data_IF_059288529182
#
_entry.id   IF_059288529182
#
_cell.length_a   1.000
_cell.length_b   1.000
_cell.length_c   1.000
_cell.angle_alpha   90.00
_cell.angle_beta   90.00
_cell.angle_gamma   90.00
#
_symmetry.space_group_name_H-M   'P 1'
#
loop_
_entity.id
_entity.type
_entity.pdbx_description
1 polymer ?
#
# COMPACT_ATOMS: atom_id res chain seq x y z
N UNK A 1 21.30 -7.38 -10.72
CA UNK A 1 21.01 -6.93 -9.08
C UNK A 1 22.39 -7.37 -8.53
N UNK A 2 22.98 -7.06 -7.36
CA UNK A 2 23.66 -7.26 -6.22
C UNK A 2 23.13 -6.87 -5.19
N UNK A 3 22.81 -7.66 -3.86
CA UNK A 3 22.73 -7.63 -2.63
C UNK A 3 23.90 -5.87 -1.83
N UNK A 4 24.69 -5.96 -2.01
CA UNK A 4 25.74 -5.03 -1.62
C UNK A 4 25.17 -4.00 -2.21
N UNK A 5 24.87 -3.51 -3.13
CA UNK A 5 24.22 -2.44 -3.87
C UNK A 5 22.54 -2.40 -3.49
N UNK A 6 22.24 -3.04 -3.66
CA UNK A 6 20.44 -3.07 -3.02
C UNK A 6 20.01 -2.03 -1.83
N UNK A 7 20.82 -2.30 -0.84
CA UNK A 7 20.45 -2.36 0.44
C UNK A 7 21.61 -1.61 1.24
N UNK A 8 21.05 0.16 1.25
CA UNK A 8 21.82 1.43 1.60
C UNK A 8 21.31 1.82 2.49
N UNK A 9 22.00 2.38 3.29
CA UNK A 9 21.67 3.03 4.87
C UNK A 9 21.55 4.65 4.23
N UNK A 10 21.47 4.76 2.88
CA UNK A 10 21.64 6.49 1.86
C UNK A 10 19.93 6.53 2.36
N UNK A 11 19.91 7.63 2.88
CA UNK A 11 18.86 8.67 2.79
C UNK A 11 18.24 9.94 1.88
N UNK A 12 17.10 9.43 1.34
CA UNK A 12 16.54 10.61 0.47
C UNK A 12 16.18 11.94 0.99
N UNK A 13 16.78 12.72 0.14
CA UNK A 13 17.09 14.52 0.15
C UNK A 13 17.85 14.70 1.50
N UNK A 14 18.74 13.75 1.55
CA UNK A 14 19.48 14.20 2.84
C UNK A 14 21.32 13.60 2.33
N UNK A 15 21.25 13.10 1.24
CA UNK A 15 22.15 12.79 0.63
C UNK A 15 23.83 13.45 0.88
N UNK A 16 24.26 14.51 0.66
CA UNK A 16 24.58 15.25 1.18
C UNK A 16 25.28 15.89 2.89
N UNK A 17 23.94 15.73 3.69
CA UNK A 17 24.28 16.07 5.09
C UNK A 17 24.07 15.08 5.93
N UNK A 18 23.78 13.76 5.53
CA UNK A 18 23.41 12.62 6.57
C UNK A 18 24.84 12.04 6.12
N UNK A 19 24.98 11.89 7.77
CA UNK A 19 26.49 10.56 8.10
C UNK A 19 25.42 9.56 8.54
N UNK A 20 25.75 8.00 8.34
CA UNK A 20 25.38 6.85 9.06
C UNK A 20 25.90 7.11 10.48
N UNK A 21 24.84 6.93 11.34
CA UNK A 21 24.57 6.90 12.57
C UNK A 21 25.28 5.44 13.29
N UNK A 22 26.57 5.01 13.53
CA UNK A 22 26.62 3.77 14.31
C UNK A 22 26.17 3.96 15.75
N UNK A 23 24.85 3.53 16.13
CA UNK A 23 23.88 3.77 17.07
C UNK A 23 23.76 2.49 17.29
N UNK A 24 22.81 2.10 18.87
CA UNK A 24 22.60 0.82 19.13
C UNK A 24 20.88 0.36 17.72
N UNK A 25 20.61 1.89 16.80
CA UNK A 25 19.15 1.62 16.39
C UNK A 25 20.19 1.75 14.39
N UNK A 26 20.01 0.99 13.74
CA UNK A 26 20.11 0.77 12.53
C UNK A 26 19.02 1.87 11.89
N UNK A 27 19.82 2.54 11.08
CA UNK A 27 18.93 3.73 9.89
C UNK A 27 17.55 3.14 9.00
N UNK A 28 17.15 1.56 9.26
CA UNK A 28 15.99 1.15 8.51
C UNK A 28 15.48 1.12 9.91
N UNK A 29 15.35 0.68 10.80
CA UNK A 29 14.56 1.25 12.00
C UNK A 29 14.14 2.15 12.41
N UNK A 30 15.14 3.35 11.84
CA UNK A 30 14.81 5.13 12.06
C UNK A 30 13.22 5.05 11.29
N UNK A 31 13.67 4.01 10.05
CA UNK A 31 12.41 4.38 9.40
C UNK A 31 11.38 4.29 9.44
N UNK A 32 10.92 2.88 9.96
CA UNK A 32 10.15 2.20 10.77
C UNK A 32 9.51 3.00 11.94
N UNK A 33 10.45 3.86 12.83
CA UNK A 33 9.51 5.00 13.55
C UNK A 33 9.48 6.05 12.80
N UNK A 34 10.06 6.93 11.78
CA UNK A 34 9.42 7.95 11.15
C UNK A 34 8.21 7.51 10.40
N UNK A 35 7.84 6.62 10.05
CA UNK A 35 6.72 6.24 9.63
C UNK A 35 5.30 6.21 10.48
N UNK A 36 5.90 4.88 11.36
CA UNK A 36 4.83 4.98 12.66
C UNK A 36 4.25 6.46 13.50
N UNK A 37 4.98 7.33 13.68
CA UNK A 37 5.43 8.87 14.48
C UNK A 37 4.74 10.00 13.47
N UNK A 38 4.30 9.51 12.28
CA UNK A 38 3.91 10.25 10.97
C UNK A 38 2.19 10.38 10.96
N UNK A 39 1.78 11.48 10.66
CA UNK A 39 0.27 11.94 10.57
C UNK A 39 -0.42 11.41 9.63
N UNK A 40 0.25 10.96 8.28
CA UNK A 40 -0.39 10.17 7.12
C UNK A 40 -0.48 8.64 7.71
N UNK A 41 0.34 8.35 8.69
CA UNK A 41 0.11 6.72 9.20
C UNK A 41 -0.83 6.56 10.29
N UNK A 42 -0.98 7.80 11.20
CA UNK A 42 -2.28 7.49 12.24
C UNK A 42 -3.56 7.74 11.43
N UNK A 43 -3.48 8.65 10.61
CA UNK A 43 -4.77 8.96 9.65
C UNK A 43 -5.34 7.17 9.00
N UNK A 44 -4.66 6.21 8.70
CA UNK A 44 -4.91 5.32 8.60
C UNK A 44 -5.88 4.30 9.30
N UNK A 45 -5.93 4.71 10.40
CA UNK A 45 -7.05 4.67 11.85
C UNK A 45 -8.35 5.18 11.14
N UNK A 46 -8.79 5.23 10.33
CA UNK A 46 -10.18 6.08 9.84
C UNK A 46 -10.28 6.19 8.40
N UNK A 47 -9.68 5.30 7.89
CA UNK A 47 -9.41 4.54 6.65
C UNK A 47 -10.34 3.00 6.33
N UNK A 48 -11.09 3.39 5.65
CA UNK A 48 -11.91 1.49 5.47
C UNK A 48 -11.09 0.67 4.51
N UNK A 49 -10.41 -0.37 5.05
CA UNK A 49 -9.61 -1.73 4.31
C UNK A 49 -10.73 -2.43 3.74
N UNK A 50 -12.04 -3.16 4.31
CA UNK A 50 -12.90 -3.25 3.29
C UNK A 50 -14.20 -3.21 3.51
N UNK A 51 -14.61 -3.53 4.82
CA UNK A 51 -16.01 -3.02 5.80
C UNK A 51 -16.07 -1.57 6.06
N UNK A 52 -17.01 -1.33 6.30
CA UNK A 52 -17.72 -0.26 6.36
C UNK A 52 -16.85 -0.26 8.47
N UNK A 53 -16.40 1.23 8.50
CA UNK A 53 -15.59 1.26 9.51
C UNK A 53 -16.98 1.13 10.56
N UNK A 54 -16.76 0.32 11.57
CA UNK A 54 -17.61 -0.19 12.47
C UNK A 54 -18.64 0.78 13.81
N UNK A 55 -19.50 0.67 13.74
CA UNK A 55 -20.36 1.19 15.12
C UNK A 55 -20.18 0.41 16.45
N UNK A 56 -20.33 -1.24 15.93
CA UNK A 56 -20.77 -2.09 16.92
C UNK A 56 -19.75 -3.83 17.06
N UNK A 57 -18.88 -4.11 15.82
CA UNK A 57 -18.09 -5.09 15.42
C UNK A 57 -17.33 -4.71 15.22
N UNK A 58 -15.83 -5.00 15.38
CA UNK A 58 -14.29 -4.74 15.21
C UNK A 58 -13.91 -5.55 14.18
N UNK A 59 -13.98 -4.61 13.15
CA UNK A 59 -13.42 -4.99 11.79
C UNK A 59 -11.92 -4.48 11.31
N UNK A 60 -10.88 -4.80 10.57
CA UNK A 60 -9.82 -4.30 10.16
C UNK A 60 -10.00 -3.08 9.49
N UNK A 61 -9.42 -2.18 10.18
CA UNK A 61 -8.96 -0.87 9.20
C UNK A 61 -7.18 -0.99 8.75
N UNK A 62 -7.31 0.41 7.98
CA UNK A 62 -6.27 0.28 7.02
C UNK A 62 -4.85 0.46 7.95
N UNK A 63 -5.09 1.06 9.25
CA UNK A 63 -3.54 1.03 10.67
C UNK A 63 -3.73 -0.75 10.74
N UNK A 64 -4.59 -1.27 11.41
CA UNK A 64 -4.54 -2.65 11.92
C UNK A 64 -4.11 -3.64 11.11
N UNK A 65 -4.60 -3.54 9.54
CA UNK A 65 -4.07 -3.80 8.04
C UNK A 65 -2.44 -3.97 8.50
N UNK A 66 -2.14 -2.73 8.17
CA UNK A 66 -0.67 -2.38 8.06
C UNK A 66 0.46 -2.49 8.81
N UNK A 67 -0.07 -2.74 10.17
CA UNK A 67 0.62 -3.56 11.33
C UNK A 67 1.08 -5.01 11.44
N UNK A 68 -0.14 -5.75 10.71
CA UNK A 68 0.07 -7.21 10.48
C UNK A 68 0.64 -7.23 9.44
N UNK A 69 0.50 -6.68 8.21
CA UNK A 69 1.44 -6.58 7.40
C UNK A 69 2.95 -6.46 7.73
N UNK A 70 3.61 -5.27 8.37
CA UNK A 70 4.17 -5.31 8.72
C UNK A 70 4.75 -6.05 9.63
N UNK A 71 4.23 -6.73 10.59
CA UNK A 71 4.81 -8.26 11.13
C UNK A 71 5.02 -9.70 10.84
N UNK A 72 4.22 -9.51 9.39
CA UNK A 72 4.40 -10.72 8.68
C UNK A 72 5.57 -10.65 7.82
N UNK A 73 5.93 -9.29 6.92
CA UNK A 73 6.78 -8.47 6.41
C UNK A 73 8.12 -8.82 7.39
N UNK A 74 8.22 -8.56 8.20
CA UNK A 74 9.97 -8.84 8.91
C UNK A 74 9.48 -9.71 9.26
N UNK A 75 9.01 -11.30 9.44
CA UNK A 75 9.11 -12.27 9.79
C UNK A 75 10.20 -12.77 8.39
N UNK A 76 9.48 -12.09 6.97
CA UNK A 76 9.58 -12.97 6.01
C UNK A 76 10.96 -12.53 5.44
N UNK A 77 11.08 -11.28 5.80
CA UNK A 77 12.20 -10.53 5.80
C UNK A 77 13.54 -11.27 6.44
N UNK A 78 13.20 -11.22 7.79
CA UNK A 78 14.24 -12.32 8.50
C UNK A 78 14.94 -13.68 8.46
N UNK A 79 13.63 -14.25 7.85
CA UNK A 79 13.70 -15.64 7.61
C UNK A 79 14.61 -15.46 5.72
N UNK A 80 14.28 -14.74 5.32
CA UNK A 80 15.04 -14.61 3.94
C UNK A 80 16.39 -14.26 4.16
N UNK A 81 16.78 -13.50 5.37
CA UNK A 81 17.89 -12.73 5.71
C UNK A 81 18.79 -14.00 6.04
N UNK A 82 18.31 -14.40 6.81
CA UNK A 82 19.22 -16.07 7.68
C UNK A 82 19.52 -17.13 6.44
N UNK A 83 18.26 -17.46 5.60
CA UNK A 83 18.76 -18.22 4.61
C UNK A 83 19.66 -17.79 3.30
N UNK A 84 19.72 -16.51 3.08
CA UNK A 84 20.60 -16.05 2.07
C UNK A 84 21.75 -15.90 2.82
N UNK A 85 22.11 -15.93 3.97
CA UNK A 85 23.46 -15.80 4.84
C UNK A 85 23.94 -17.34 5.19
N UNK A 86 23.40 -17.97 5.33
CA UNK A 86 23.32 -19.35 5.58
C UNK A 86 24.02 -19.90 4.18
N UNK A 87 23.50 -19.34 2.82
CA UNK A 87 24.06 -19.85 1.70
C UNK A 87 25.47 -18.81 0.84
N UNK A 88 25.50 -18.09 1.90
CA UNK A 88 26.66 -16.83 1.53
C UNK A 88 27.30 -16.59 2.68
N UNK A 89 28.26 -16.88 3.78
CA UNK A 89 28.50 -16.45 5.08
C UNK A 89 29.06 -15.04 4.86
N UNK A 90 30.01 -14.66 3.63
CA UNK A 90 30.55 -13.57 3.36
C UNK A 90 29.92 -12.59 3.83
N UNK A 91 28.35 -12.85 3.57
CA UNK A 91 27.98 -11.71 3.77
C UNK A 91 27.00 -11.45 5.00
N UNK A 92 27.77 -11.92 5.98
CA UNK A 92 27.42 -12.02 7.58
C UNK A 92 27.37 -10.56 7.92
N UNK A 93 28.33 -9.94 7.89
CA UNK A 93 28.42 -8.36 7.98
C UNK A 93 27.70 -7.34 7.21
N UNK A 94 27.07 -7.54 6.52
CA UNK A 94 26.20 -6.84 5.50
C UNK A 94 25.13 -6.44 5.73
N UNK A 95 24.40 -5.93 5.29
CA UNK A 95 23.19 -4.94 5.51
C UNK A 95 22.24 -6.01 5.61
N UNK A 96 22.47 -7.18 4.59
CA UNK A 96 21.22 -8.60 4.48
C UNK A 96 20.99 -8.84 5.86
N UNK A 97 21.77 -8.50 7.26
CA UNK A 97 20.64 -8.96 8.35
C UNK A 97 19.67 -7.96 8.92
N UNK A 98 19.49 -6.30 7.72
CA UNK A 98 18.38 -5.32 8.13
C UNK A 98 17.31 -5.54 7.64
N UNK A 99 17.36 -6.64 6.04
CA UNK A 99 16.17 -6.81 5.20
C UNK A 99 14.96 -7.03 6.22
N UNK A 100 14.76 -7.62 7.50
CA UNK A 100 13.66 -7.85 8.50
C UNK A 100 13.20 -6.39 8.62
N UNK A 101 13.85 -5.72 8.62
CA UNK A 101 13.81 -4.04 9.26
C UNK A 101 13.21 -3.19 8.12
N UNK A 102 14.23 -3.49 7.07
CA UNK A 102 13.32 -2.52 5.48
C UNK A 102 12.04 -3.46 5.34
N UNK A 103 11.71 -4.60 5.27
CA UNK A 103 10.03 -4.86 4.73
C UNK A 103 9.08 -4.60 5.56
N UNK A 104 9.52 -4.79 6.90
CA UNK A 104 8.52 -4.05 7.76
C UNK A 104 7.85 -2.80 7.87
N UNK A 105 9.14 -2.11 7.63
CA UNK A 105 9.09 -0.34 7.10
C UNK A 105 7.99 -0.22 5.76
N UNK A 106 8.58 -0.84 5.15
CA UNK A 106 8.09 -0.81 3.67
C UNK A 106 6.52 -1.41 3.63
N UNK A 107 6.22 -2.12 4.18
CA UNK A 107 4.97 -3.09 4.54
C UNK A 107 4.39 -1.96 5.28
N UNK A 108 4.42 -0.92 6.31
CA UNK A 108 3.87 0.08 6.96
C UNK A 108 3.33 1.01 6.25
N UNK A 109 4.43 1.46 5.11
CA UNK A 109 4.03 2.24 4.18
C UNK A 109 3.22 2.22 2.87
N UNK A 110 2.78 0.86 2.39
CA UNK A 110 2.59 0.48 1.54
C UNK A 110 1.01 0.91 0.78
N UNK A 111 0.00 1.33 1.93
CA UNK A 111 -1.48 1.74 2.32
C UNK A 111 -1.18 3.17 2.35
N UNK A 112 -0.09 3.68 2.54
CA UNK A 112 -0.14 5.68 2.83
C UNK A 112 -0.66 6.25 1.84
N UNK A 113 -0.19 5.65 0.85
CA UNK A 113 -1.56 6.64 -0.24
C UNK A 113 -2.90 6.18 -0.72
N UNK A 114 -3.45 5.07 -0.24
CA UNK A 114 -4.57 5.43 -0.95
C UNK A 114 -5.44 6.16 -0.43
N UNK A 115 -6.41 6.71 -1.28
CA UNK A 115 -7.54 8.16 -0.81
C UNK A 115 -8.50 7.00 -0.01
N UNK A 116 -9.68 8.09 0.53
CA UNK A 116 -10.76 7.51 1.60
C UNK A 116 -11.26 6.47 0.24
N UNK A 117 -11.94 5.85 1.41
CA UNK A 117 -12.73 4.60 0.92
C UNK A 117 -11.96 3.59 -0.18
N UNK A 118 -10.74 3.94 -0.20
CA UNK A 118 -9.65 2.77 -0.83
C UNK A 118 -9.73 2.99 -2.51
N UNK A 119 -10.28 1.50 -3.27
CA UNK A 119 -10.24 1.38 -4.36
C UNK A 119 -11.46 2.02 -5.14
N UNK A 120 -12.98 2.44 -4.39
CA UNK A 120 -13.83 3.00 -4.93
C UNK A 120 -13.31 4.76 -4.91
N UNK A 121 -12.73 5.13 -3.64
CA UNK A 121 -11.68 6.49 -4.30
C UNK A 121 -10.86 6.74 -5.53
N UNK A 122 -10.13 5.52 -5.74
CA UNK A 122 -8.94 5.57 -7.29
C UNK A 122 -9.21 5.59 -8.05
N UNK A 123 -10.91 5.04 -8.29
CA UNK A 123 -11.73 4.79 -9.44
C UNK A 123 -12.35 5.84 -9.61
N UNK A 124 -13.06 6.56 -8.29
CA UNK A 124 -13.56 7.81 -8.57
C UNK A 124 -12.47 9.10 -8.99
N UNK A 125 -11.60 8.81 -8.32
CA UNK A 125 -10.49 9.68 -9.37
C UNK A 125 -10.00 9.49 -10.96
N UNK A 126 -9.87 8.69 -10.92
CA UNK A 126 -9.42 8.10 -12.50
C UNK A 126 -10.67 8.08 -13.53
N UNK A 127 -11.83 7.95 -12.64
CA UNK A 127 -13.09 8.18 -13.97
C UNK A 127 -13.34 9.98 -14.26
N UNK A 128 -12.98 10.41 -12.70
CA UNK A 128 -13.55 11.90 -13.19
C UNK A 128 -12.86 12.29 -14.34
N UNK A 129 -10.87 12.28 -14.23
CA UNK A 129 -10.40 12.34 -15.62
C UNK A 129 -11.20 11.63 -16.59
N UNK A 130 -10.73 10.34 -16.91
CA UNK A 130 -11.13 9.98 -18.14
C UNK A 130 -12.87 9.84 -18.83
N UNK A 131 -13.85 9.69 -17.84
CA UNK A 131 -15.18 9.64 -18.34
C UNK A 131 -16.00 11.01 -17.92
N UNK A 132 -15.36 11.75 -16.88
CA UNK A 132 -16.55 12.98 -16.10
C UNK A 132 -16.19 14.33 -16.71
N UNK A 133 -16.00 15.38 -15.90
CA UNK A 133 -16.01 16.60 -16.03
C UNK A 133 -14.05 16.96 -15.85
N UNK A 134 -13.51 16.61 -15.67
CA UNK A 134 -12.30 16.46 -15.64
C UNK A 134 -11.52 16.22 -17.69
N UNK A 135 -12.40 15.74 -18.78
CA UNK A 135 -12.13 15.07 -19.57
C UNK A 135 -11.78 16.51 -20.63
N UNK A 136 -12.68 17.78 -20.76
CA UNK A 136 -12.16 18.84 -20.77
C UNK A 136 -10.75 19.73 -20.50
N UNK A 137 -10.22 18.94 -19.67
CA UNK A 137 -8.46 19.52 -19.17
C UNK A 137 -7.55 18.67 -19.93
N UNK A 138 -8.32 17.82 -20.74
CA UNK A 138 -6.98 16.78 -21.62
C UNK A 138 -5.78 17.55 -22.74
N UNK A 139 -6.85 18.53 -23.20
CA UNK A 139 -5.93 19.29 -24.12
C UNK A 139 -4.79 20.92 -23.29
N UNK A 140 -4.68 20.67 -21.90
CA UNK A 140 -4.06 21.25 -21.62
C UNK A 140 -3.10 20.42 -20.42
N UNK A 141 -2.97 19.63 -20.87
CA UNK A 141 -2.03 18.60 -20.24
C UNK A 141 -1.17 17.99 -21.23
N UNK A 142 0.11 17.32 -20.69
CA UNK A 142 1.24 16.50 -21.28
C UNK A 142 0.11 15.01 -21.58
N UNK A 143 0.57 14.03 -22.40
CA UNK A 143 0.12 13.17 -22.47
C UNK A 143 0.60 12.06 -21.33
N UNK A 144 1.92 11.92 -20.61
CA UNK A 144 2.04 11.76 -19.39
C UNK A 144 1.55 12.39 -18.19
N UNK A 145 0.83 13.26 -18.32
CA UNK A 145 0.18 14.30 -16.95
C UNK A 145 -1.18 13.68 -17.35
N UNK A 146 -2.04 13.50 -18.01
CA UNK A 146 -2.74 12.75 -18.83
C UNK A 146 -3.35 11.40 -18.09
N UNK A 147 -2.09 10.69 -18.47
CA UNK A 147 -2.00 9.33 -17.94
C UNK A 147 -2.11 9.01 -16.58
N UNK A 148 -1.32 9.84 -15.75
CA UNK A 148 -1.08 10.11 -14.56
C UNK A 148 -2.38 10.11 -13.76
N UNK A 149 -3.07 11.04 -14.19
CA UNK A 149 -4.62 11.46 -13.39
C UNK A 149 -5.74 10.21 -13.88
N UNK A 150 -5.75 9.86 -15.34
CA UNK A 150 -6.74 8.74 -15.28
C UNK A 150 -6.45 7.28 -14.99
N UNK A 151 -5.19 7.24 -14.85
CA UNK A 151 -4.45 5.97 -13.73
C UNK A 151 -4.65 6.21 -12.59
N UNK A 152 -4.85 6.71 -12.03
CA UNK A 152 -4.30 7.33 -10.49
C UNK A 152 -4.14 5.88 -9.92
N UNK A 153 -3.21 5.74 -8.97
CA UNK A 153 -2.95 4.62 -8.02
C UNK A 153 -2.37 5.15 -7.23
N UNK A 154 -2.92 4.33 -6.09
CA UNK A 154 -2.83 4.62 -4.47
C UNK A 154 -1.26 4.24 -4.28
N UNK A 155 -0.39 3.20 -4.85
CA UNK A 155 1.37 2.42 -4.73
C UNK A 155 2.05 3.82 -5.35
N UNK A 156 1.52 4.48 -6.75
CA UNK A 156 2.12 5.94 -6.92
C UNK A 156 2.20 7.05 -6.21
N UNK A 157 0.88 7.20 -5.41
CA UNK A 157 0.55 8.33 -4.32
C UNK A 157 1.37 7.79 -3.27
N UNK A 158 1.66 6.77 -3.10
CA UNK A 158 2.02 6.48 -1.51
C UNK A 158 3.51 6.83 -1.71
N UNK A 159 4.77 6.59 -2.99
CA UNK A 159 5.86 7.16 -3.27
C UNK A 159 6.00 8.64 -3.23
N UNK A 160 5.37 9.07 -4.42
CA UNK A 160 4.96 10.49 -4.06
C UNK A 160 4.47 11.29 -2.76
N UNK A 161 3.83 10.77 -1.78
CA UNK A 161 3.45 11.07 -0.20
C UNK A 161 4.99 10.50 0.64
N UNK A 162 5.80 9.87 0.04
CA UNK A 162 6.91 10.17 0.61
C UNK A 162 8.31 10.77 0.60
N UNK A 163 8.41 10.79 -0.86
CA UNK A 163 9.21 11.53 -1.41
C UNK A 163 9.29 12.93 -1.83
N UNK A 164 7.76 13.56 -1.72
CA UNK A 164 7.73 14.68 -2.45
C UNK A 164 7.95 15.94 -1.28
N UNK A 165 8.11 17.32 -1.35
CA UNK A 165 8.71 17.97 -0.84
C UNK A 165 7.23 19.06 -0.57
N UNK A 166 6.48 18.50 0.39
CA UNK A 166 4.89 19.78 0.82
C UNK A 166 5.77 20.99 1.33
N UNK A 167 5.27 22.34 0.95
CA UNK A 167 5.05 23.28 1.23
C UNK A 167 5.48 23.19 2.55
N UNK A 168 6.36 24.60 2.93
CA UNK A 168 7.12 24.53 4.36
C UNK A 168 8.04 23.50 5.06
N UNK A 169 7.95 21.95 4.69
CA UNK A 169 8.82 21.17 4.78
C UNK A 169 10.34 20.83 4.07
N UNK A 170 11.37 20.45 4.39
CA UNK A 170 12.52 20.30 4.63
C UNK A 170 12.57 18.88 3.42
N UNK A 171 13.80 19.42 2.05
CA UNK A 171 13.67 18.03 0.99
C UNK A 171 13.59 16.67 1.00
N UNK A 172 13.10 15.45 0.25
CA UNK A 172 13.09 14.75 0.63
C UNK A 172 11.94 13.63 1.32
N UNK A 173 11.04 14.66 1.53
CA UNK A 173 9.58 14.56 2.40
C UNK A 173 9.75 13.65 3.56
N UNK A 174 9.46 12.27 3.62
CA UNK A 174 9.81 11.49 5.11
C UNK A 174 11.25 10.86 5.18
N UNK A 175 11.99 11.31 4.15
CA UNK A 175 13.84 11.13 4.81
C UNK A 175 13.79 9.72 5.16
N UNK A 176 13.19 8.90 4.25
CA UNK A 176 13.68 7.39 4.30
C UNK A 176 14.93 6.92 3.39
N UNK A 177 14.85 5.56 4.01
CA UNK A 177 16.40 5.17 3.11
C UNK A 177 15.92 4.51 1.82
N UNK A 178 16.84 4.21 0.73
CA UNK A 178 16.72 4.34 -0.39
C UNK A 178 16.08 2.94 -0.82
N UNK A 179 16.47 1.66 0.06
CA UNK A 179 16.41 0.37 0.11
C UNK A 179 14.61 0.26 0.76
N UNK A 180 14.46 1.31 1.67
CA UNK A 180 13.08 1.22 2.46
C UNK A 180 12.20 1.70 1.24
N UNK A 181 11.97 3.13 0.25
CA UNK A 181 11.57 3.69 -0.92
C UNK A 181 11.57 2.24 -1.89
N UNK A 182 12.66 2.04 -2.38
CA UNK A 182 12.51 1.03 -3.79
C UNK A 182 11.92 -0.31 -3.22
N UNK A 183 11.68 -1.00 -1.60
CA UNK A 183 10.54 -1.75 -1.18
C UNK A 183 9.04 -1.46 -1.25
N UNK A 184 8.70 -0.36 -1.65
CA UNK A 184 7.57 0.10 -1.65
C UNK A 184 6.74 -0.20 -2.76
N UNK A 185 8.16 0.47 -3.65
CA UNK A 185 7.22 0.31 -4.99
C UNK A 185 6.78 -0.96 -6.08
N UNK A 186 5.85 -1.26 -6.02
CA UNK A 186 5.79 -2.68 -6.48
C UNK A 186 5.34 -2.59 -8.26
N UNK A 187 5.24 -1.74 -8.58
CA UNK A 187 5.17 -1.23 -9.94
C UNK A 187 6.31 0.03 -10.53
N UNK A 188 7.66 -0.40 -10.81
CA UNK A 188 8.31 0.29 -10.82
C UNK A 188 8.66 0.91 -12.24
N UNK A 189 7.33 1.13 -12.93
CA UNK A 189 7.28 2.05 -13.99
C UNK A 189 6.23 3.17 -14.32
N UNK A 190 6.41 4.02 -15.13
CA UNK A 190 5.68 5.42 -15.22
C UNK A 190 4.18 4.86 -16.04
N UNK A 191 2.61 6.15 -15.42
CA UNK A 191 1.73 5.65 -16.00
C UNK A 191 1.40 5.28 -17.29
N UNK A 192 2.33 5.97 -18.26
CA UNK A 192 2.07 5.25 -19.56
C UNK A 192 2.40 4.13 -20.09
N UNK A 193 2.50 3.01 -19.27
CA UNK A 193 2.62 1.38 -18.99
C UNK A 193 1.89 1.10 -18.02
N UNK A 194 0.76 1.84 -17.38
CA UNK A 194 0.17 1.18 -16.66
C UNK A 194 -0.85 0.44 -17.10
N UNK A 195 -1.35 0.52 -18.46
CA UNK A 195 -2.41 -0.13 -19.33
C UNK A 195 -3.31 -0.53 -18.59
N UNK A 196 -4.61 -2.02 -18.94
CA UNK A 196 -5.59 -1.79 -18.70
C UNK A 196 -5.72 -1.91 -17.11
N UNK A 197 -4.60 -2.44 -16.23
CA UNK A 197 -5.19 -2.46 -14.82
C UNK A 197 -4.84 -1.21 -14.09
N UNK A 198 -4.43 -0.24 -15.13
CA UNK A 198 -4.05 1.02 -14.01
C UNK A 198 -3.58 0.91 -13.23
N UNK A 199 -2.22 0.40 -13.39
CA UNK A 199 -1.15 0.07 -11.93
C UNK A 199 0.27 0.64 -12.49
N UNK A 200 0.96 1.51 -11.84
CA UNK A 200 2.44 1.81 -11.67
C UNK A 200 2.81 2.56 -10.60
N UNK A 201 4.08 2.82 -10.51
CA UNK A 201 4.99 2.94 -9.49
C UNK A 201 5.17 4.58 -9.10
N UNK A 202 5.05 5.89 -9.78
CA UNK A 202 5.64 6.87 -9.25
C UNK A 202 4.61 7.75 -10.45
N UNK A 203 4.38 9.08 -10.12
CA UNK A 203 3.97 10.09 -11.48
C UNK A 203 4.93 10.93 -12.03
N UNK A 204 4.88 11.05 -13.31
CA UNK A 204 5.97 12.05 -13.78
C UNK A 204 6.76 13.43 -13.19
N UNK A 205 5.69 13.44 -12.03
CA UNK A 205 6.85 14.43 -11.05
C UNK A 205 7.45 13.97 -10.48
N UNK A 206 7.48 12.38 -9.95
CA UNK A 206 8.50 11.61 -9.13
C UNK A 206 9.08 10.90 -9.87
N UNK A 207 9.26 10.50 -10.99
CA UNK A 207 10.01 9.82 -11.61
C UNK A 207 11.61 10.58 -11.92
N UNK A 208 12.06 11.19 -11.66
CA UNK A 208 13.84 11.66 -11.57
C UNK A 208 14.28 10.89 -10.11
N UNK A 209 12.81 11.31 -9.24
CA UNK A 209 13.45 10.34 -7.95
C UNK A 209 13.35 9.28 -7.93
N UNK A 210 12.32 8.25 -8.58
CA UNK A 210 12.64 6.98 -8.72
C UNK A 210 13.63 6.48 -9.42
N UNK A 211 13.96 7.12 -10.54
CA UNK A 211 15.27 7.00 -11.37
C UNK A 211 16.68 7.09 -10.61
N UNK A 212 16.74 8.20 -9.42
CA UNK A 212 18.09 8.38 -8.75
C UNK A 212 18.25 6.95 -8.33
N UNK A 213 17.13 6.55 -7.16
CA UNK A 213 17.03 6.22 -6.06
C UNK A 213 17.12 4.51 -7.02
N UNK A 214 16.96 4.02 -7.95
CA UNK A 214 16.79 2.75 -8.72
C UNK A 214 18.64 2.90 -9.06
N UNK A 215 18.79 3.86 -9.63
CA UNK A 215 20.55 3.92 -10.31
C UNK A 215 21.78 3.58 -9.12
N UNK A 216 21.55 4.16 -8.10
CA UNK A 216 22.04 4.44 -6.84
C UNK A 216 21.62 2.46 -6.31
N UNK A 217 20.81 2.22 -6.50
CA UNK A 217 20.99 0.52 -5.54
C UNK A 217 20.84 -0.11 -6.94
N UNK A 218 21.17 -0.25 -7.94
CA UNK A 218 21.76 -0.69 -9.00
C UNK A 218 20.62 -2.05 -9.81
N UNK A 219 19.40 -1.58 -9.34
CA UNK A 219 18.37 -1.60 -10.35
C UNK A 219 18.59 -2.24 -11.40
N UNK A 220 17.91 -3.32 -12.61
CA UNK A 220 17.92 -3.23 -13.82
C UNK A 220 16.76 -2.82 -14.57
N UNK A 221 17.63 -1.71 -14.92
CA UNK A 221 16.58 -0.61 -16.10
C UNK A 221 16.57 -1.83 -17.42
N UNK A 222 14.99 -1.80 -17.30
CA UNK A 222 14.71 -2.77 -18.54
C UNK A 222 14.01 -1.48 -19.73
N UNK A 223 13.50 -0.12 -19.74
CA UNK A 223 13.46 0.52 -20.44
C UNK A 223 13.94 2.39 -20.06
N UNK A 224 14.12 2.95 -20.90
CA UNK A 224 14.24 4.25 -20.21
C UNK A 224 13.30 5.17 -21.01
N UNK A 225 11.94 5.27 -22.02
CA UNK A 225 11.45 5.95 -22.23
C UNK A 225 9.94 5.21 -23.31
N UNK A 226 9.03 4.93 -22.34
CA UNK A 226 8.68 5.45 -20.61
C UNK A 226 9.94 4.82 -19.80
N UNK A 227 10.17 5.17 -18.63
CA UNK A 227 10.43 4.61 -17.85
C UNK A 227 10.38 3.17 -17.21
N UNK A 228 11.18 2.21 -17.30
CA UNK A 228 10.61 1.02 -16.31
C UNK A 228 12.00 0.12 -15.70
N UNK A 229 11.74 -0.01 -14.89
CA UNK A 229 13.13 -0.94 -14.03
C UNK A 229 12.11 -2.07 -13.62
N UNK A 230 13.19 -3.18 -13.49
CA UNK A 230 13.12 -4.67 -12.96
C UNK A 230 12.47 -4.45 -11.61
N UNK A 231 11.70 -5.09 -10.65
CA UNK A 231 11.08 -4.98 -9.48
C UNK A 231 12.81 -4.98 -7.90
N UNK A 232 12.63 -4.29 -7.38
CA UNK A 232 13.42 -4.54 -5.90
C UNK A 232 13.07 -5.60 -5.60
N UNK A 233 14.44 -6.83 -5.09
CA UNK A 233 13.66 -7.85 -4.76
C UNK A 233 12.80 -7.73 -2.92
N UNK A 234 13.63 -6.84 -2.31
CA UNK A 234 12.44 -6.72 -1.60
C UNK A 234 10.51 -6.65 -1.70
N UNK A 235 10.51 -6.35 -2.63
CA UNK A 235 9.02 -5.72 -3.07
C UNK A 235 8.65 -7.04 -3.06
N UNK A 236 8.71 -8.48 -3.40
CA UNK A 236 8.25 -9.94 -3.19
C UNK A 236 7.49 -9.68 -1.93
N UNK A 237 8.76 -9.67 -0.96
CA UNK A 237 8.18 -9.82 0.22
C UNK A 237 7.50 -8.78 1.14
N UNK A 238 7.21 -7.51 0.57
CA UNK A 238 6.14 -7.13 1.21
C UNK A 238 4.89 -7.15 0.47
N UNK A 239 5.06 -7.72 -0.88
CA UNK A 239 3.43 -7.86 -1.61
C UNK A 239 2.97 -9.28 -1.25
N UNK A 240 4.42 -10.41 -0.75
CA UNK A 240 3.81 -11.49 -0.07
C UNK A 240 2.95 -11.48 1.35
N UNK A 241 3.39 -10.24 2.26
CA UNK A 241 3.01 -9.95 3.40
C UNK A 241 2.06 -9.71 3.51
N UNK A 242 1.64 -8.59 2.39
CA UNK A 242 0.27 -7.76 1.82
C UNK A 242 -0.59 -8.92 1.60
N UNK A 243 -0.81 -9.81 0.95
CA UNK A 243 -1.38 -11.36 0.08
C UNK A 243 -1.62 -12.15 1.37
N UNK A 244 -0.75 -12.37 2.33
CA UNK A 244 -1.38 -13.70 3.41
C UNK A 244 -2.16 -12.26 4.12
N UNK A 245 -1.84 -11.48 4.54
CA UNK A 245 -2.58 -10.47 5.98
C UNK A 245 -3.90 -10.48 5.34
N UNK A 246 -4.43 -9.59 4.11
CA UNK A 246 -4.97 -9.69 3.30
C UNK A 246 -6.44 -10.45 3.24
N UNK A 247 -5.69 -12.00 2.68
CA UNK A 247 -7.28 -13.17 2.91
C UNK A 247 -7.25 -13.90 4.47
N UNK A 248 -6.75 -13.59 5.51
CA UNK A 248 -6.22 -14.08 6.58
C UNK A 248 -8.05 -12.78 6.86
N UNK A 249 -7.46 -11.76 7.35
CA UNK A 249 -7.93 -10.42 7.30
C UNK A 249 -9.53 -10.67 6.71
N UNK A 250 -9.45 -11.09 5.65
CA UNK A 250 -10.82 -10.90 5.23
C UNK A 250 -11.48 -12.01 5.76
N UNK A 251 -11.27 -13.40 5.83
CA UNK A 251 -11.86 -14.45 6.27
C UNK A 251 -12.54 -13.95 7.46
N UNK A 252 -11.56 -13.62 8.11
CA UNK A 252 -11.91 -13.33 9.95
C UNK A 252 -12.80 -12.32 10.18
N UNK A 253 -12.78 -11.67 9.28
CA UNK A 253 -14.05 -10.30 9.20
C UNK A 253 -15.01 -10.40 8.61
N UNK A 254 -15.60 -11.06 8.13
CA UNK A 254 -16.39 -11.70 7.34
C UNK A 254 -16.93 -13.26 8.41
N UNK A 255 -16.42 -13.74 9.07
CA UNK A 255 -16.74 -14.71 9.92
C UNK A 255 -17.69 -13.29 11.23
N UNK A 256 -16.69 -12.72 11.51
CA UNK A 256 -17.20 -11.67 12.80
C UNK A 256 -18.57 -10.66 12.59
N UNK A 257 -18.58 -10.93 11.06
CA UNK A 257 -19.69 -9.98 10.08
C UNK A 257 -21.13 -10.89 10.17
N UNK A 258 -20.39 -12.25 10.45
CA UNK A 258 -21.57 -13.49 10.11
C UNK A 258 -21.54 -13.21 8.41
N UNK A 259 -20.99 -13.31 7.23
CA UNK A 259 -21.37 -13.66 5.95
C UNK A 259 -20.71 -14.45 5.80
N UNK A 260 -19.83 -15.43 6.71
CA UNK A 260 -19.10 -16.61 6.61
C UNK A 260 -20.00 -17.46 8.09
N UNK A 261 -20.20 -18.50 8.11
CA UNK A 261 -20.40 -19.39 9.21
C UNK A 261 -18.90 -20.10 9.90
N UNK A 262 -19.50 -19.92 11.34
CA UNK A 262 -18.07 -21.01 11.94
C UNK A 262 -17.08 -22.13 10.94
N UNK A 263 -18.62 -22.90 11.03
CA UNK A 263 -17.88 -24.39 10.36
C UNK A 263 -16.96 -23.67 8.98
N UNK A 264 -17.88 -23.21 7.60
CA UNK A 264 -16.94 -22.66 6.89
C UNK A 264 -15.60 -21.97 6.96
N UNK A 265 -15.49 -21.18 7.57
CA UNK A 265 -14.01 -20.29 8.35
C UNK A 265 -13.24 -21.45 8.86
N UNK A 266 -13.83 -22.71 9.61
CA UNK A 266 -12.95 -23.46 10.01
C UNK A 266 -12.30 -24.19 9.11
N UNK A 267 -13.50 -24.66 7.71
CA UNK A 267 -12.92 -25.62 6.83
C UNK A 267 -12.10 -24.88 6.06
N UNK A 268 -12.18 -23.82 5.64
CA UNK A 268 -11.60 -22.68 4.90
C UNK A 268 -9.71 -22.94 5.61
N UNK A 269 -9.91 -22.71 6.35
CA UNK A 269 -8.49 -22.50 7.22
C UNK A 269 -7.87 -23.81 7.26
N UNK A 270 -8.40 -25.16 7.70
CA UNK A 270 -8.15 -25.95 7.99
C UNK A 270 -7.78 -26.31 6.73
N UNK A 271 -8.37 -25.85 5.33
CA UNK A 271 -8.01 -26.82 3.89
C UNK A 271 -6.52 -26.28 3.43
N UNK A 272 -6.01 -25.72 4.35
CA UNK A 272 -4.39 -25.09 4.03
C UNK A 272 -3.52 -26.33 4.19
N UNK A 273 -3.79 -27.16 4.99
CA UNK A 273 -2.97 -28.42 5.61
C UNK A 273 -3.41 -29.52 4.88
N UNK A 274 -2.26 -30.77 4.88
CA UNK A 274 -2.19 -31.59 4.66
C UNK A 274 -3.53 -32.75 5.55
N UNK A 275 -4.10 -33.82 5.39
CA UNK A 275 -4.93 -34.43 6.18
C UNK A 275 -4.39 -34.64 7.55
N UNK A 276 -3.20 -35.22 7.41
CA UNK A 276 -2.41 -35.38 8.73
C UNK A 276 -2.71 -34.09 9.84
N UNK A 277 -1.51 -33.02 9.08
CA UNK A 277 -1.49 -32.15 9.91
C UNK A 277 -2.86 -31.33 10.19
N UNK A 278 -3.99 -31.46 9.58
CA UNK A 278 -5.14 -30.81 9.78
C UNK A 278 -5.76 -32.11 11.22
N UNK A 279 -5.56 -32.82 11.65
CA UNK A 279 -5.71 -34.32 12.27
C UNK A 279 -5.40 -33.12 13.91
N UNK A 280 -4.22 -33.30 13.38
CA UNK A 280 -3.01 -32.38 14.82
C UNK A 280 -4.17 -31.13 15.11
N UNK A 281 -4.24 -30.13 14.18
CA UNK A 281 -4.90 -28.83 14.34
C UNK A 281 -6.20 -29.09 15.21
N UNK A 282 -7.10 -30.16 14.86
CA UNK A 282 -8.36 -30.21 15.29
C UNK A 282 -7.98 -31.36 16.82
N UNK A 283 -6.79 -31.72 17.33
CA UNK A 283 -6.54 -32.07 18.37
C UNK A 283 -6.41 -30.87 19.32
N UNK A 284 -5.79 -30.08 18.94
CA UNK A 284 -5.44 -28.66 19.48
C UNK A 284 -6.86 -27.56 20.04
N UNK A 285 -7.62 -27.76 18.94
CA UNK A 285 -8.72 -27.16 19.19
C UNK A 285 -9.94 -27.79 20.16
N UNK A 286 -9.53 -28.97 20.45
CA UNK A 286 -10.44 -29.53 21.31
C UNK A 286 -10.30 -29.02 22.97
N UNK A 287 -8.76 -28.93 23.36
CA UNK A 287 -8.35 -27.81 24.34
C UNK A 287 -9.36 -26.97 24.49
N UNK A 288 -9.51 -25.69 23.45
CA UNK A 288 -9.57 -24.54 23.17
C UNK A 288 -11.54 -24.78 23.45
N UNK A 289 -12.28 -24.31 24.05
CA UNK A 289 -13.82 -24.31 24.11
C UNK A 289 -14.50 -22.71 23.46
N UNK A 290 -13.32 -21.40 23.17
CA UNK A 290 -13.67 -20.23 22.29
C UNK A 290 -13.86 -20.47 21.24
N UNK A 291 -14.79 -20.18 20.94
CA UNK A 291 -14.85 -20.55 18.95
C UNK A 291 -13.77 -19.14 18.29
N UNK A 292 -13.62 -18.05 18.60
CA UNK A 292 -12.76 -17.38 18.49
C UNK A 292 -11.54 -17.54 18.77
N UNK A 293 -10.92 -18.27 19.86
CA UNK A 293 -9.91 -18.31 19.77
C UNK A 293 -9.21 -19.53 19.22
N UNK A 294 -10.64 -20.42 18.74
CA UNK A 294 -10.11 -21.32 17.79
C UNK A 294 -9.83 -21.30 16.18
N UNK A 295 -10.43 -20.04 15.77
CA UNK A 295 -10.36 -18.72 14.63
C UNK A 295 -8.80 -18.31 14.64
N UNK A 296 -8.67 -17.45 15.81
CA UNK A 296 -7.37 -17.75 16.04
C UNK A 296 -6.27 -18.11 15.92
N UNK A 297 -6.37 -19.04 16.43
CA UNK A 297 -5.38 -20.35 16.30
C UNK A 297 -5.43 -20.98 14.97
N UNK A 298 -6.08 -21.04 14.07
CA UNK A 298 -6.14 -21.65 12.90
C UNK A 298 -5.25 -20.47 11.87
N UNK A 299 -6.36 -19.28 11.88
CA UNK A 299 -5.43 -18.00 11.40
C UNK A 299 -3.88 -17.78 11.74
N UNK A 300 -3.34 -17.96 12.70
CA UNK A 300 -2.06 -18.07 13.32
C UNK A 300 -1.51 -19.26 12.70
N UNK A 301 -1.89 -20.25 12.69
CA UNK A 301 -1.11 -21.48 11.76
C UNK A 301 -1.05 -21.63 10.06
N UNK A 302 -2.08 -21.55 9.79
CA UNK A 302 -2.06 -20.69 8.44
C UNK A 302 -0.92 -19.53 7.68
N UNK A 303 -0.84 -18.70 8.45
CA UNK A 303 -0.12 -17.10 8.28
C UNK A 303 1.74 -17.75 8.71
N UNK A 304 2.06 -18.85 9.60
CA UNK A 304 2.86 -19.49 9.72
C UNK A 304 3.28 -20.46 9.08
N UNK A 305 2.04 -20.93 8.11
CA UNK A 305 2.53 -21.41 7.36
C UNK A 305 2.88 -20.89 5.65
N UNK A 306 2.48 -20.24 5.22
CA UNK A 306 1.95 -19.03 4.09
C UNK A 306 3.78 -18.34 4.19
N UNK A 307 3.99 -17.85 5.51
CA UNK A 307 5.53 -17.44 5.64
C UNK A 307 6.63 -18.40 5.33
N UNK A 308 6.60 -19.30 5.77
CA UNK A 308 7.49 -20.51 5.24
C UNK A 308 7.29 -20.92 3.88
N UNK A 309 6.35 -20.98 3.12
CA UNK A 309 6.22 -21.46 2.03
C UNK A 309 6.90 -20.28 1.09
N UNK A 310 6.46 -18.93 1.23
CA UNK A 310 7.10 -17.58 0.68
C UNK A 310 8.39 -17.62 0.76
N UNK A 311 8.91 -17.73 2.01
CA UNK A 311 10.30 -17.66 2.28
C UNK A 311 11.25 -18.93 0.99
N UNK A 312 10.64 -19.85 1.01
CA UNK A 312 11.43 -21.40 0.44
C UNK A 312 10.97 -20.47 -1.44
N UNK A 313 9.86 -20.23 -1.43
CA UNK A 313 9.83 -19.56 -3.06
C UNK A 313 10.94 -18.63 -3.15
N UNK A 314 11.01 -17.87 -2.56
CA UNK A 314 11.96 -16.38 -2.77
C UNK A 314 13.40 -17.01 -2.98
N UNK A 315 13.62 -18.41 -2.44
CA UNK A 315 15.32 -18.44 -2.13
C UNK A 315 15.26 -19.47 -3.03
N UNK A 316 14.56 -19.89 -3.23
CA UNK A 316 14.18 -20.68 -4.74
C UNK A 316 14.76 -20.26 -5.85
N UNK A 317 14.16 -19.13 -6.03
CA UNK A 317 14.03 -18.02 -7.26
C UNK A 317 15.04 -16.58 -6.94
N UNK A 318 15.96 -16.97 -5.86
CA UNK A 318 16.53 -15.75 -5.66
C UNK A 318 17.23 -15.36 -7.14
N UNK A 319 17.93 -16.31 -7.93
CA UNK A 319 18.55 -15.70 -9.14
C UNK A 319 17.58 -14.76 -9.96
N UNK A 320 16.67 -15.73 -10.41
CA UNK A 320 15.58 -14.75 -11.40
C UNK A 320 15.36 -13.90 -10.77
N UNK A 321 15.07 -13.54 -9.20
CA UNK A 321 14.46 -11.67 -8.92
C UNK A 321 15.75 -11.15 -9.23
N UNK A 322 16.99 -11.67 -8.98
CA UNK A 322 18.65 -10.59 -9.14
C UNK A 322 18.25 -10.36 -10.46
N UNK A 323 17.91 -11.50 -11.40
CA UNK A 323 18.11 -10.51 -12.82
C UNK A 323 16.68 -10.06 -13.39
N UNK A 324 16.20 -9.72 -12.10
CA UNK A 324 14.47 -9.11 -12.81
C UNK A 324 13.53 -10.00 -13.75
N UNK A 325 13.66 -11.35 -13.90
CA UNK A 325 12.91 -12.44 -14.44
C UNK A 325 12.06 -13.06 -14.20
N UNK A 326 11.52 -12.70 -12.47
CA UNK A 326 10.85 -13.52 -11.87
C UNK A 326 9.73 -13.00 -12.03
N UNK A 327 8.43 -13.69 -12.44
CA UNK A 327 7.09 -13.27 -12.98
C UNK A 327 6.60 -13.74 -11.84
N UNK A 328 4.94 -13.22 -11.82
CA UNK A 328 3.93 -13.18 -10.38
C UNK A 328 4.47 -12.70 -8.80
N UNK A 329 3.86 -13.25 -8.04
CA UNK A 329 3.86 -13.01 -6.78
C UNK A 329 4.59 -14.31 -6.02
N UNK A 330 5.02 -14.35 -5.24
CA UNK A 330 5.68 -15.57 -4.25
C UNK A 330 4.25 -16.39 -3.86
N UNK A 331 3.19 -16.44 -3.39
CA UNK A 331 2.13 -16.90 -3.33
C UNK A 331 1.79 -17.31 -4.73
N UNK A 332 2.18 -17.50 -5.53
CA UNK A 332 1.55 -18.24 -6.64
C UNK A 332 3.00 -18.81 -7.07
N UNK A 333 4.04 -19.26 -6.48
CA UNK A 333 4.97 -20.29 -6.57
C UNK A 333 5.57 -21.08 -5.15
N UNK A 334 4.33 -21.82 -3.70
CA UNK A 334 4.07 -21.86 -2.61
C UNK A 334 3.49 -23.54 -3.42
N UNK A 335 4.17 -24.28 -2.40
CA UNK A 335 3.16 -25.66 -2.58
C UNK A 335 1.75 -25.59 -2.97
N UNK A 336 1.45 -27.00 -3.76
CA UNK A 336 -0.08 -27.58 -4.22
C UNK A 336 -1.22 -26.97 -3.19
N UNK A 337 -0.90 -27.73 -1.89
CA UNK A 337 -1.93 -27.69 -1.21
C UNK A 337 -2.17 -26.26 -0.49
N UNK A 338 -0.96 -25.67 0.03
CA UNK A 338 -2.02 -24.39 0.29
C UNK A 338 -1.79 -22.80 -0.39
N UNK A 339 -1.57 -23.54 -2.00
CA UNK A 339 -1.71 -22.90 -3.02
C UNK A 339 -3.43 -22.46 -3.72
N UNK A 340 -3.94 -24.15 -3.48
CA UNK A 340 -5.47 -24.53 -3.66
C UNK A 340 -5.83 -23.98 -2.48
N UNK A 341 -5.41 -23.94 -1.70
CA UNK A 341 -6.24 -23.53 -0.57
C UNK A 341 -6.57 -22.12 -0.27
N UNK A 342 -5.58 -21.40 -1.04
CA UNK A 342 -5.55 -19.70 -0.81
C UNK A 342 -6.28 -19.34 -2.34
N UNK A 343 -6.42 -20.30 -3.17
CA UNK A 343 -6.84 -19.63 -4.67
C UNK A 343 -8.48 -20.03 -4.46
N UNK A 344 -8.96 -21.23 -3.77
CA UNK A 344 -10.02 -21.10 -2.97
C UNK A 344 -10.91 -19.96 -1.72
N UNK A 345 -10.10 -19.48 -1.16
CA UNK A 345 -10.69 -18.36 -0.13
C UNK A 345 -10.46 -17.38 -1.18
N UNK A 346 -9.66 -17.02 -1.84
CA UNK A 346 -9.97 -15.87 -2.72
C UNK A 346 -10.83 -15.67 -3.52
N UNK A 347 -11.65 -17.09 -3.82
CA UNK A 347 -12.59 -17.61 -4.84
C UNK A 347 -13.75 -17.03 -3.67
N UNK A 348 -13.90 -17.47 -2.69
CA UNK A 348 -15.08 -17.31 -1.65
C UNK A 348 -15.31 -15.65 -1.14
N UNK A 349 -13.86 -14.61 -1.25
CA UNK A 349 -13.69 -13.75 -0.87
C UNK A 349 -14.30 -12.72 -1.89
N UNK A 350 -13.97 -13.24 -3.31
CA UNK A 350 -14.49 -12.25 -4.55
C UNK A 350 -16.13 -12.29 -4.56
N UNK A 351 -16.67 -14.16 -4.17
CA UNK A 351 -18.38 -13.43 -4.53
C UNK A 351 -18.94 -13.44 -3.34
N UNK A 352 -19.05 -13.50 -2.25
CA UNK A 352 -19.24 -13.17 -0.70
C UNK A 352 -19.07 -12.02 -0.30
N UNK A 353 -17.83 -11.62 -0.47
CA UNK A 353 -17.24 -10.46 1.10
C UNK A 353 -17.22 -9.19 -0.06
N UNK A 354 -16.55 -9.17 -1.03
CA UNK A 354 -16.48 -7.69 -1.90
C UNK A 354 -17.65 -8.04 -2.71
N UNK A 355 -18.67 -8.47 -2.80
CA UNK A 355 -19.90 -8.07 -3.56
C UNK A 355 -21.33 -8.42 -2.32
N UNK A 356 -20.76 -8.07 -0.94
CA UNK A 356 -21.62 -7.93 0.32
C UNK A 356 -22.55 -6.40 -0.11
N UNK A 357 -23.39 -6.07 0.73
CA UNK A 357 -24.12 -4.74 0.29
C UNK A 357 -23.46 -3.55 1.34
N UNK A 358 -22.81 -4.14 1.94
CA UNK A 358 -22.22 -3.18 3.01
C UNK A 358 -21.01 -2.65 2.33
N UNK A 359 -20.16 -3.45 1.61
CA UNK A 359 -19.15 -3.40 1.22
C UNK A 359 -19.38 -1.80 -0.56
N UNK A 360 -20.82 -2.79 -1.12
CA UNK A 360 -21.55 -2.31 -2.09
C UNK A 360 -22.02 -0.94 -1.53
N UNK A 361 -22.50 -0.66 -1.02
CA UNK A 361 -23.25 0.61 -0.01
C UNK A 361 -21.40 1.77 0.30
N UNK A 362 -20.46 1.16 0.63
CA UNK A 362 -19.64 2.21 0.68
C UNK A 362 -18.69 2.57 -0.54
N UNK A 363 -18.76 1.61 -1.24
CA UNK A 363 -18.03 1.96 -3.07
C UNK A 363 -18.94 3.34 -3.23
N UNK A 364 -20.45 3.35 -3.38
CA UNK A 364 -21.25 3.93 -3.64
C UNK A 364 -20.67 4.84 -3.08
N UNK A 365 -20.95 5.47 -1.98
CA UNK A 365 -21.09 6.92 -1.30
C UNK A 365 -19.52 7.14 -1.49
N UNK A 366 -18.17 6.26 -1.31
CA UNK A 366 -17.24 6.78 -1.12
C UNK A 366 -16.90 7.16 -2.88
N UNK A 367 -17.54 6.46 -3.60
CA UNK A 367 -17.17 7.05 -5.54
C UNK A 367 -17.86 8.75 -5.73
N UNK A 368 -19.26 9.16 -4.79
CA UNK A 368 -20.02 10.54 -4.90
C UNK A 368 -19.56 11.29 -4.02
N UNK A 369 -18.85 10.25 -2.93
CA UNK A 369 -18.17 12.08 -2.39
C UNK A 369 -16.86 12.52 -2.90
N UNK A 370 -16.30 11.67 -3.35
CA UNK A 370 -14.88 11.85 -4.24
C UNK A 370 -14.86 12.86 -5.32
N UNK A 371 -15.55 12.07 -5.83
CA UNK A 371 -16.30 12.50 -7.16
C UNK A 371 -16.67 14.54 -7.17
N UNK A 372 -17.63 14.18 -6.14
CA UNK A 372 -17.76 15.39 -5.24
C UNK A 372 -16.84 16.54 -4.97
N UNK A 373 -16.16 16.09 -4.16
CA UNK A 373 -14.79 16.82 -3.70
C UNK A 373 -13.90 17.50 -4.85
N UNK A 374 -13.38 16.38 -5.89
CA UNK A 374 -12.90 16.42 -6.87
C UNK A 374 -13.50 17.72 -7.92
N UNK A 375 -14.66 17.69 -8.43
CA UNK A 375 -14.93 18.17 -9.19
C UNK A 375 -15.44 20.05 -8.55
N UNK A 376 -15.10 19.86 -7.24
CA UNK A 376 -15.64 21.33 -6.54
C UNK A 376 -14.13 22.04 -6.37
N UNK A 377 -13.26 21.20 -5.60
CA UNK A 377 -12.11 21.95 -5.98
C UNK A 377 -11.12 22.08 -7.06
N UNK A 378 -11.41 20.95 -8.03
CA UNK A 378 -10.16 21.27 -9.05
C UNK A 378 -11.33 22.44 -10.26
N UNK A 379 -12.36 22.66 -9.88
CA UNK A 379 -12.93 24.54 -10.48
C UNK A 379 -12.40 25.22 -9.55
N UNK A 380 -12.17 25.19 -8.40
CA UNK A 380 -11.86 26.22 -7.11
C UNK A 380 -10.38 26.81 -8.29
N UNK A 381 -9.39 25.46 -8.00
CA UNK A 381 -8.09 25.82 -8.38
C UNK A 381 -7.98 26.46 -9.69
N UNK A 382 -8.75 26.10 -10.88
CA UNK A 382 -8.78 26.95 -12.41
C UNK A 382 -9.63 28.17 -12.15
N UNK A 383 -10.20 28.76 -11.52
CA UNK A 383 -11.30 29.98 -11.42
C UNK A 383 -11.04 30.58 -10.14
N UNK A 384 -9.86 30.67 -9.36
CA UNK A 384 -9.69 31.43 -8.04
C UNK A 384 -9.74 32.28 -7.74
N UNK A 385 -10.08 33.48 -8.62
CA UNK A 385 -11.11 34.60 -8.58
C UNK A 385 -12.47 34.54 -7.82
N UNK A 386 -13.02 33.57 -8.21
CA UNK A 386 -14.50 33.36 -7.77
C UNK A 386 -14.94 33.27 -6.31
N UNK A 387 -16.29 34.17 -5.91
CA UNK A 387 -15.96 33.79 -4.43
C UNK A 387 -16.36 32.89 -3.68
N UNK A 388 -16.87 31.49 -4.15
CA UNK A 388 -17.35 29.84 -4.05
C UNK A 388 -15.35 29.33 -3.94
N UNK A 389 -15.05 29.79 -4.91
CA UNK A 389 -13.51 29.32 -5.15
C UNK A 389 -12.56 29.47 -4.44
N UNK A 390 -13.00 31.06 -3.48
CA UNK A 390 -12.12 31.45 -2.84
C UNK A 390 -12.16 30.70 -1.40
N UNK A 391 -13.14 30.23 -1.05
CA UNK A 391 -13.72 29.87 0.12
C UNK A 391 -13.12 28.25 0.55
N UNK A 392 -13.27 27.77 -0.86
CA UNK A 392 -12.76 26.20 -0.99
C UNK A 392 -11.64 26.34 -0.47
N UNK A 393 -10.40 27.07 -1.35
CA UNK A 393 -9.10 27.51 -1.61
C UNK A 393 -8.28 27.42 0.36
N UNK A 394 -9.31 28.32 0.71
CA UNK A 394 -9.03 28.76 2.13
C UNK A 394 -8.75 27.67 2.91
N UNK A 395 -10.11 26.54 2.58
CA UNK A 395 -10.17 25.27 3.63
C UNK A 395 -9.48 24.19 3.44
N UNK A 396 -8.04 24.68 2.56
CA UNK A 396 -7.02 23.64 1.94
C UNK A 396 -5.75 24.05 3.11
N UNK A 397 -5.37 23.17 3.58
CA UNK A 397 -3.97 23.51 4.66
C UNK A 397 -3.16 23.98 3.55
N UNK A 398 -2.01 24.78 4.36
CA UNK A 398 -0.60 25.48 3.34
C UNK A 398 0.03 24.70 2.74
N UNK A 399 0.12 23.10 3.22
CA UNK A 399 0.97 22.58 2.98
C UNK A 399 1.09 21.61 1.46
N UNK A 400 0.15 22.08 0.89
CA UNK A 400 -0.58 21.82 -0.31
C UNK A 400 -0.68 22.70 -1.40
N UNK A 401 0.34 22.45 -1.88
CA UNK A 401 0.44 24.47 -3.24
C UNK A 401 -0.32 24.38 -4.41
N UNK A 402 -2.08 24.61 -4.13
CA UNK A 402 -2.65 24.51 -4.72
C UNK A 402 -2.71 26.09 -5.28
N UNK A 403 -2.08 26.48 -5.12
CA UNK A 403 -1.68 27.84 -5.58
C UNK A 403 -0.41 27.76 -7.16
N UNK A 404 -0.22 26.74 -7.38
CA UNK A 404 1.64 26.39 -8.14
C UNK A 404 1.24 27.29 -9.12
N UNK A 405 2.42 27.71 -9.97
CA UNK A 405 1.91 28.35 -11.69
C UNK A 405 1.00 27.33 -12.58
N UNK A 406 1.90 25.98 -12.13
CA UNK A 406 1.50 24.90 -13.57
C UNK A 406 0.16 24.53 -13.20
N UNK A 407 -1.15 24.28 -14.02
CA UNK A 407 -2.28 23.95 -13.99
C UNK A 407 -2.30 22.13 -13.17
N UNK A 408 -1.05 21.35 -13.51
CA UNK A 408 -1.16 20.08 -13.27
C UNK A 408 -0.70 19.77 -12.26
N UNK A 409 0.36 21.06 -11.49
CA UNK A 409 0.72 20.53 -9.86
C UNK A 409 -0.15 21.14 -9.30
N UNK A 410 -1.41 22.25 -9.23
CA UNK A 410 -2.28 22.72 -8.78
C UNK A 410 -3.39 21.17 -8.29
N UNK A 411 -3.51 20.64 -9.78
CA UNK A 411 -4.33 19.41 -9.83
C UNK A 411 -3.51 18.33 -9.00
N UNK A 412 -2.18 18.24 -9.06
CA UNK A 412 -1.64 17.14 -7.91
C UNK A 412 -1.83 17.61 -5.96
N UNK A 413 -1.97 19.06 -5.91
CA UNK A 413 -1.97 19.17 -4.97
C UNK A 413 -3.15 19.20 -4.19
N UNK A 414 -4.54 19.09 -5.12
CA UNK A 414 -5.77 18.88 -5.13
C UNK A 414 -5.87 17.10 -4.33
N UNK A 415 -5.26 16.34 -5.68
CA UNK A 415 -5.04 15.03 -5.41
C UNK A 415 -4.44 14.45 -4.07
N UNK A 416 -3.12 15.33 -3.58
CA UNK A 416 -2.86 15.29 -2.07
C UNK A 416 -3.67 15.21 -1.21
N UNK A 417 -4.30 16.90 -1.31
CA UNK A 417 -5.42 16.87 -0.54
C UNK A 417 -6.02 15.80 -0.12
N UNK A 418 -6.41 15.85 -1.21
CA UNK A 418 -7.93 14.55 -0.71
C UNK A 418 -7.94 13.08 -0.59
N UNK A 419 -6.46 12.55 -1.39
CA UNK A 419 -6.23 11.29 -0.54
C UNK A 419 -5.75 11.30 0.52
N UNK A 420 -5.33 12.67 1.35
CA UNK A 420 -4.45 12.79 2.43
C UNK A 420 -5.91 12.41 3.81
N UNK A 421 -7.20 12.50 3.51
CA UNK A 421 -8.52 12.78 3.88
C UNK A 421 -8.70 11.70 4.71
N UNK A 422 -9.43 11.27 5.70
CA UNK A 422 -9.90 10.00 6.23
C UNK A 422 -11.31 10.26 5.85
N UNK A 423 -12.03 8.75 5.60
CA UNK A 423 -13.40 8.41 4.99
C UNK A 423 -14.44 9.39 5.52
N UNK A 424 -13.85 9.65 7.03
CA UNK A 424 -15.26 10.21 8.81
C UNK A 424 -14.72 12.07 7.49
N UNK A 425 -13.69 12.33 7.31
CA UNK A 425 -13.27 14.03 7.06
C UNK A 425 -13.76 13.96 5.77
N UNK A 426 -13.51 13.04 5.19
CA UNK A 426 -13.67 13.40 3.71
C UNK A 426 -15.77 13.23 3.68
N UNK A 427 -16.36 12.17 3.95
CA UNK A 427 -17.53 12.25 4.68
C UNK A 427 -18.11 14.04 5.23
N UNK A 428 -17.80 14.03 6.67
CA UNK A 428 -17.74 15.43 6.90
C UNK A 428 -17.95 16.32 5.93
N UNK A 429 -16.79 16.51 5.39
CA UNK A 429 -16.57 18.15 4.55
C UNK A 429 -17.22 17.85 3.51
N UNK A 430 -18.02 16.58 2.83
CA UNK A 430 -18.67 16.61 1.68
C UNK A 430 -20.27 17.43 1.92
N UNK A 431 -20.65 16.79 3.44
CA UNK A 431 -21.97 17.19 4.14
C UNK A 431 -21.86 18.48 4.20
N UNK A 432 -20.68 19.24 4.80
CA UNK A 432 -20.51 20.85 5.48
C UNK A 432 -20.71 21.41 3.70
N UNK A 433 -20.11 21.31 2.73
CA UNK A 433 -19.97 22.01 1.49
C UNK A 433 -21.35 21.38 0.51
N UNK A 434 -22.36 21.08 0.71
CA UNK A 434 -23.63 20.43 0.29
C UNK A 434 -24.28 21.19 1.06
N UNK A 435 -23.88 21.77 2.32
CA UNK A 435 -25.28 22.35 3.37
C UNK A 435 -25.92 21.38 4.60
N UNK A 436 -26.01 19.82 4.38
CA UNK A 436 -26.52 18.81 4.38
C UNK A 436 -25.76 18.89 6.09
N UNK A 437 -24.77 19.47 7.04
CA UNK A 437 -24.45 19.63 8.63
C UNK A 437 -23.78 20.84 8.10
N UNK A 438 -24.06 21.82 9.30
CA UNK A 438 -22.85 22.83 10.29
C UNK A 438 -22.47 22.65 10.90
N UNK A 439 -21.04 23.68 10.91
CA UNK A 439 -20.19 22.92 12.24
C UNK A 439 -20.75 23.17 13.24
N UNK A 440 -20.69 22.25 14.46
CA UNK A 440 -20.89 22.26 16.04
C UNK A 440 -19.85 23.43 16.41
N UNK A 441 -20.83 24.29 16.95
CA UNK A 441 -20.38 25.15 17.85
C UNK A 441 -19.93 24.38 19.04
#
# INVERSE_FOLDING_TARGET
MNWNTLISAKRFGLEEFHQERHENRSEFQRDYDRLVFSAPFRRLQNKTQVFPLPGSVFVHNRLTHSLEVSCVGRSLGNDVSKALIARRPELQDSYLTEIGSIVSAACLAHDLGNPPFGHSGERAISTFFSEGKGMSLKGQLTPSQWEDLTHFEGNANAFRLLTHQFEGRRQGGFVLTYSTLASIVKYPFSSSLAGKKSKFGFFITEEESFRRIAEELGMEKQNDAPLKYARHPLVYLVEAADDICYQMMDIEDAHKLKILTTQETKELLLSYFSKERQAHRLKTMEIVSDTNEQIAYLRSSVIGLLIGECVQAFVDNEEKILKGEFEGSLINHISEVPANAYKHCADISLKRIYRSRDVLDIELAGFRIISTLLELMIDAVRSPEKAYSQLLINRVSGQYNIKAPALYERMQAVLDYISGMTDVFALDLYRKINGNSLPAV
#
